data_IF_767394927825
#
_entry.id   IF_767394927825
#
_cell.length_a   1.000
_cell.length_b   1.000
_cell.length_c   1.000
_cell.angle_alpha   90.00
_cell.angle_beta   90.00
_cell.angle_gamma   90.00
#
_symmetry.space_group_name_H-M   'P 1'
#
loop_
_entity.id
_entity.type
_entity.pdbx_description
1 polymer ?
#
# COMPACT_ATOMS: atom_id res chain seq x y z
N UNK A 1 9.10 7.10 0.13
CA UNK A 1 9.35 6.07 -0.37
C UNK A 1 7.40 5.83 -0.86
N UNK A 2 6.67 5.90 0.21
CA UNK A 2 5.21 5.94 0.04
C UNK A 2 4.54 7.14 0.08
N UNK A 3 5.12 8.27 -0.86
CA UNK A 3 4.08 9.60 -0.74
C UNK A 3 3.24 9.26 -1.88
N UNK A 4 2.93 8.34 -2.87
CA UNK A 4 1.49 8.32 -3.15
C UNK A 4 0.45 7.32 -2.38
N UNK A 5 0.63 6.55 -1.61
CA UNK A 5 0.20 6.06 -0.45
C UNK A 5 0.05 7.18 0.39
N UNK A 6 0.77 7.96 1.06
CA UNK A 6 0.59 8.77 2.23
C UNK A 6 -1.10 9.36 1.55
N UNK A 7 -0.93 10.60 0.04
CA UNK A 7 -1.15 11.25 0.07
C UNK A 7 -3.16 10.56 -0.18
N UNK A 8 -3.34 9.56 -0.74
CA UNK A 8 -4.10 8.42 -0.39
C UNK A 8 -4.94 8.65 0.77
N UNK A 9 -4.29 8.26 1.86
CA UNK A 9 -4.99 8.49 3.10
C UNK A 9 -4.76 9.32 3.78
N UNK A 10 -4.35 10.42 3.18
CA UNK A 10 -4.87 11.50 3.81
C UNK A 10 -6.34 12.26 3.04
N UNK A 11 -6.34 11.51 1.70
CA UNK A 11 -7.60 12.06 1.25
C UNK A 11 -8.76 11.02 1.70
N UNK A 12 -8.59 9.90 1.94
CA UNK A 12 -9.86 9.34 2.84
C UNK A 12 -9.90 9.70 4.38
N UNK A 13 -9.26 9.95 5.25
CA UNK A 13 -9.47 10.96 5.86
C UNK A 13 -9.87 12.29 5.76
N UNK A 14 -9.80 12.69 5.29
CA UNK A 14 -10.36 14.14 4.33
C UNK A 14 -11.91 14.16 4.41
N UNK A 15 -12.32 12.90 3.50
CA UNK A 15 -13.17 12.47 2.77
C UNK A 15 -14.27 12.24 4.33
N UNK A 16 -13.51 11.34 5.03
CA UNK A 16 -14.29 10.71 6.05
C UNK A 16 -14.96 11.59 7.22
N UNK A 17 -13.67 12.73 7.25
CA UNK A 17 -14.40 13.88 8.38
C UNK A 17 -15.25 14.46 7.79
N UNK A 18 -15.57 14.79 6.19
CA UNK A 18 -16.79 15.77 5.74
C UNK A 18 -17.87 14.85 5.35
N UNK A 19 -17.84 13.61 5.90
CA UNK A 19 -18.67 12.09 5.73
C UNK A 19 -19.45 11.86 3.95
N UNK A 20 -18.67 12.25 2.99
CA UNK A 20 -18.46 11.68 2.00
C UNK A 20 -18.42 10.59 1.67
N UNK A 21 -19.56 10.34 0.62
CA UNK A 21 -19.31 8.86 -0.12
C UNK A 21 -17.80 8.39 -0.59
N UNK A 22 -17.88 9.78 -1.48
CA UNK A 22 -16.81 8.95 -2.57
C UNK A 22 -15.60 10.02 -2.72
N UNK A 23 -14.62 9.22 -3.08
CA UNK A 23 -13.40 9.65 -3.41
C UNK A 23 -13.04 9.10 -4.98
N UNK A 24 -12.52 10.92 -5.44
CA UNK A 24 -12.47 11.21 -6.59
C UNK A 24 -10.98 10.80 -6.74
N UNK A 25 -10.36 10.68 -7.61
CA UNK A 25 -8.86 10.99 -8.25
C UNK A 25 -8.93 10.62 -9.88
N UNK A 26 -7.77 11.13 -10.30
CA UNK A 26 -7.38 11.27 -11.84
C UNK A 26 -6.83 9.88 -11.82
N UNK A 27 -7.05 9.06 -13.34
CA UNK A 27 -6.36 8.32 -13.71
C UNK A 27 -4.81 8.25 -13.44
N UNK A 28 -4.10 9.24 -13.58
CA UNK A 28 -2.70 9.16 -13.10
C UNK A 28 -2.46 9.08 -11.84
N UNK A 29 -3.32 9.87 -10.69
CA UNK A 29 -3.43 9.98 -9.31
C UNK A 29 -3.55 8.41 -8.82
N UNK A 30 -4.36 7.61 -9.73
CA UNK A 30 -4.30 6.38 -9.35
C UNK A 30 -3.71 5.20 -9.73
N UNK A 31 -2.69 5.61 -10.86
CA UNK A 31 -1.78 4.47 -11.40
C UNK A 31 -0.63 4.90 -10.31
N UNK A 32 -0.31 6.12 -10.08
CA UNK A 32 0.77 6.30 -8.76
C UNK A 32 0.64 5.68 -7.45
N UNK A 33 -0.46 5.59 -7.54
CA UNK A 33 -0.85 5.08 -6.06
C UNK A 33 -0.76 3.42 -5.95
N UNK A 34 -1.07 2.66 -7.08
CA UNK A 34 -1.36 1.53 -7.51
C UNK A 34 0.57 1.41 -7.75
N UNK A 35 1.14 2.28 -8.43
CA UNK A 35 2.64 1.80 -8.57
C UNK A 35 3.37 1.87 -7.07
N UNK A 36 2.90 2.84 -5.84
CA UNK A 36 3.54 2.68 -4.63
C UNK A 36 3.02 1.39 -3.99
N UNK A 37 1.67 0.83 -3.99
CA UNK A 37 1.14 -0.16 -3.52
C UNK A 37 1.79 -1.55 -4.16
N UNK A 38 2.09 -1.72 -5.33
CA UNK A 38 3.15 -2.89 -6.06
C UNK A 38 4.50 -2.80 -5.66
N UNK A 39 5.02 -1.75 -5.42
CA UNK A 39 6.49 -1.99 -5.30
C UNK A 39 6.59 -2.50 -3.47
N UNK A 40 5.48 -1.45 -2.44
CA UNK A 40 4.90 -2.35 -1.30
C UNK A 40 4.94 -3.79 -1.11
N UNK A 41 3.65 -3.94 -1.90
CA UNK A 41 4.21 -5.93 -1.90
C UNK A 41 4.97 -6.68 -2.41
N UNK A 42 6.00 -5.88 -2.90
CA UNK A 42 6.84 -6.53 -3.70
C UNK A 42 7.97 -6.89 -2.85
N UNK A 43 8.12 -5.71 -2.05
CA UNK A 43 9.04 -5.36 -0.73
C UNK A 43 8.81 -6.52 0.30
N UNK A 44 7.23 -6.73 0.85
CA UNK A 44 6.93 -7.51 1.71
C UNK A 44 7.63 -9.09 0.91
N UNK A 45 6.83 -9.39 0.07
CA UNK A 45 6.99 -10.86 -0.38
C UNK A 45 8.59 -11.06 -0.17
N UNK A 46 9.44 -10.08 -0.41
CA UNK A 46 11.06 -10.39 -0.41
C UNK A 46 11.36 -10.51 0.87
N UNK A 47 10.85 -9.71 1.86
CA UNK A 47 10.97 -10.32 2.92
C UNK A 47 10.38 -11.25 3.79
N UNK A 48 9.48 -11.60 3.01
CA UNK A 48 8.93 -12.98 3.90
C UNK A 48 9.69 -13.88 3.36
N UNK A 49 10.34 -14.41 2.06
CA UNK A 49 10.99 -15.04 1.59
C UNK A 49 12.18 -15.01 2.66
N UNK A 50 13.16 -13.97 2.61
CA UNK A 50 14.47 -13.52 3.46
C UNK A 50 14.21 -14.53 4.99
N UNK A 51 12.74 -14.23 5.28
CA UNK A 51 12.74 -14.38 6.44
C UNK A 51 12.33 -16.33 6.69
N UNK A 52 12.10 -16.24 5.32
CA UNK A 52 11.69 -18.09 5.54
C UNK A 52 12.62 -18.80 4.89
N UNK A 53 13.65 -17.95 4.76
CA UNK A 53 15.19 -18.77 4.04
C UNK A 53 15.70 -19.10 5.46
N UNK A 54 15.65 -17.95 6.44
CA UNK A 54 16.96 -18.03 7.39
C UNK A 54 16.20 -18.95 8.55
N UNK A 55 15.01 -18.76 8.33
CA UNK A 55 14.34 -19.25 9.67
C UNK A 55 13.64 -20.48 9.11
N UNK A 56 14.13 -21.37 9.08
CA UNK A 56 13.34 -22.85 7.98
C UNK A 56 12.03 -23.02 8.87
N UNK A 57 11.83 -22.98 10.17
CA UNK A 57 10.64 -23.49 10.55
C UNK A 57 9.73 -22.74 10.71
N UNK A 58 10.04 -21.62 10.37
CA UNK A 58 8.56 -20.88 10.09
C UNK A 58 7.82 -21.05 9.24
N UNK A 59 7.05 -21.17 9.64
CA UNK A 59 6.42 -21.17 8.49
C UNK A 59 5.10 -20.96 8.79
N UNK A 60 4.98 -21.17 8.52
CA UNK A 60 3.90 -20.24 8.59
C UNK A 60 2.84 -20.65 8.11
N UNK A 61 2.33 -20.67 7.97
CA UNK A 61 1.75 -20.15 7.50
C UNK A 61 1.18 -19.95 7.23
#
# INVERSE_FOLDING_TARGET
MSIHINKFLDRIKAADSRSQRDVVMTVNEARDLHADITKLLLLIEDLREKAASQTAAVTTI
#
